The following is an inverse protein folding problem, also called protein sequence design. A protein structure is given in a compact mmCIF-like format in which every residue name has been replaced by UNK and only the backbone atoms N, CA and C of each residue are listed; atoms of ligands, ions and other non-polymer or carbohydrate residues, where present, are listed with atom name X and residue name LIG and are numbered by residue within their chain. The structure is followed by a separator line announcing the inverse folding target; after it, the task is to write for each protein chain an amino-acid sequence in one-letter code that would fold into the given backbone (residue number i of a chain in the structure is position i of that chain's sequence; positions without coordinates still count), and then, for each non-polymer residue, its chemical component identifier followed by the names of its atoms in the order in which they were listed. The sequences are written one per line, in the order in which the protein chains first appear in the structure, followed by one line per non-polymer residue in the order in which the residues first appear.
data_IF_076184618243
#
_entry.id   IF_076184618243
#
_cell.length_a   1.000
_cell.length_b   1.000
_cell.length_c   1.000
_cell.angle_alpha   90.00
_cell.angle_beta   90.00
_cell.angle_gamma   90.00
#
_symmetry.space_group_name_H-M   'P 1'
#
loop_
_entity.id
_entity.type
_entity.pdbx_description
1 polymer ?
#
# COMPACT_ATOMS: atom_id res chain seq x y z
N UNK A 1 -15.36 24.17 -21.42
CA UNK A 1 -13.75 23.25 -21.96
C UNK A 1 -12.47 23.82 -20.48
N UNK A 2 -11.76 23.34 -20.76
CA UNK A 2 -10.08 24.12 -20.17
C UNK A 2 -9.02 24.45 -21.28
N UNK A 3 -8.63 25.35 -21.54
CA UNK A 3 -7.63 25.71 -22.74
C UNK A 3 -6.58 25.99 -21.71
N UNK A 4 -5.55 25.65 -21.92
CA UNK A 4 -4.21 25.83 -21.28
C UNK A 4 -2.83 26.05 -22.39
N UNK A 5 -2.25 27.22 -21.77
CA UNK A 5 -0.99 27.54 -22.39
C UNK A 5 -0.04 28.18 -21.82
N UNK A 6 0.69 28.42 -22.36
CA UNK A 6 2.02 29.19 -21.54
C UNK A 6 3.14 29.90 -22.83
N UNK A 7 3.95 30.45 -22.11
CA UNK A 7 5.02 31.30 -22.87
C UNK A 7 6.09 30.60 -23.02
N UNK A 8 6.32 30.22 -23.52
CA UNK A 8 7.92 29.03 -24.18
C UNK A 8 8.77 30.03 -24.16
N UNK A 9 10.25 29.87 -23.57
CA UNK A 9 11.15 30.38 -23.59
C UNK A 9 11.79 30.73 -24.93
N UNK A 10 12.01 32.22 -25.46
CA UNK A 10 12.26 32.69 -26.22
C UNK A 10 11.20 33.36 -27.36
N UNK A 11 9.56 32.59 -27.00
CA UNK A 11 8.53 33.47 -27.39
C UNK A 11 8.07 34.64 -26.70
N UNK A 12 6.73 35.68 -26.95
CA UNK A 12 6.56 36.74 -26.51
C UNK A 12 5.01 36.34 -26.56
N UNK A 13 4.33 35.86 -27.19
CA UNK A 13 3.34 35.03 -27.16
C UNK A 13 2.88 33.42 -26.68
N UNK A 14 1.65 33.72 -26.30
CA UNK A 14 0.84 32.51 -25.14
C UNK A 14 0.92 31.03 -26.40
N UNK A 15 1.44 30.04 -26.42
CA UNK A 15 1.33 28.91 -27.25
C UNK A 15 0.32 28.64 -26.33
N UNK A 16 -1.06 28.44 -27.19
CA UNK A 16 -2.05 27.74 -26.97
C UNK A 16 -2.23 26.05 -27.23
N UNK A 17 -3.16 25.41 -26.14
CA UNK A 17 -3.33 24.19 -26.45
C UNK A 17 -4.81 23.76 -27.17
N UNK A 18 -4.99 22.71 -27.68
CA UNK A 18 -6.20 22.60 -27.74
C UNK A 18 -7.39 23.04 -26.80
N UNK A 19 -8.19 22.97 -26.83
CA UNK A 19 -9.86 23.21 -26.17
C UNK A 19 -10.07 21.85 -25.73
N UNK A 20 -9.92 21.52 -24.13
CA UNK A 20 -10.52 19.87 -23.40
C UNK A 20 -11.84 20.53 -23.45
N UNK A 21 -12.53 19.41 -23.82
CA UNK A 21 -14.16 19.32 -23.33
C UNK A 21 -13.97 17.88 -22.33
N UNK A 22 -15.17 18.29 -20.96
CA UNK A 22 -15.39 17.07 -20.42
C UNK A 22 -15.85 15.94 -20.95
N UNK A 23 -16.72 16.56 -21.66
CA UNK A 23 -17.56 15.28 -22.69
C UNK A 23 -16.53 14.88 -23.60
N UNK A 24 -15.35 14.82 -24.19
CA UNK A 24 -14.21 14.34 -24.75
C UNK A 24 -13.55 13.23 -23.93
N UNK A 25 -13.48 13.17 -22.75
CA UNK A 25 -13.05 12.41 -21.84
C UNK A 25 -13.46 11.40 -21.25
N UNK A 26 -12.82 10.43 -22.28
CA UNK A 26 -13.74 8.81 -22.31
C UNK A 26 -13.35 8.02 -20.87
N UNK A 27 -11.89 7.71 -20.49
CA UNK A 27 -11.47 7.38 -19.81
C UNK A 27 -11.28 8.09 -17.81
N UNK A 28 -12.22 7.44 -17.48
CA UNK A 28 -11.91 8.54 -15.96
C UNK A 28 -11.78 7.42 -14.96
N UNK A 29 -10.61 6.43 -14.91
CA UNK A 29 -10.15 5.77 -13.52
C UNK A 29 -10.07 6.52 -12.31
N UNK A 30 -10.34 7.61 -11.76
CA UNK A 30 -9.79 8.14 -10.74
C UNK A 30 -11.41 8.87 -9.81
N UNK A 31 -11.71 8.62 -8.73
CA UNK A 31 -12.79 9.18 -7.93
C UNK A 31 -13.12 10.42 -8.13
N UNK A 32 -12.05 11.37 -8.40
CA UNK A 32 -11.31 12.99 -8.13
C UNK A 32 -12.16 13.24 -9.71
N UNK A 33 -12.29 12.55 -10.46
CA UNK A 33 -13.60 13.07 -11.75
C UNK A 33 -14.76 13.32 -11.33
N UNK A 34 -15.61 13.06 -10.30
CA UNK A 34 -16.80 13.41 -9.33
C UNK A 34 -16.47 14.10 -8.55
N UNK A 35 -15.47 13.97 -7.79
CA UNK A 35 -15.34 15.03 -6.09
C UNK A 35 -15.04 15.94 -6.70
N UNK A 36 -13.62 16.32 -7.52
CA UNK A 36 -12.87 17.07 -8.10
C UNK A 36 -12.54 17.38 -9.56
N UNK A 37 -13.79 17.55 -10.63
CA UNK A 37 -13.87 17.19 -11.67
C UNK A 37 -12.88 18.70 -12.50
N UNK A 38 -12.93 20.24 -12.19
CA UNK A 38 -12.04 20.97 -12.67
C UNK A 38 -10.87 20.62 -12.49
N UNK A 39 -10.40 20.41 -11.39
CA UNK A 39 -8.92 19.68 -11.24
C UNK A 39 -8.06 18.97 -11.93
N UNK A 40 -9.25 17.82 -12.15
CA UNK A 40 -8.80 16.40 -13.06
C UNK A 40 -8.58 16.85 -14.63
N UNK A 41 -9.77 17.84 -15.23
CA UNK A 41 -9.26 18.43 -16.53
C UNK A 41 -8.88 19.41 -16.85
N UNK A 42 -8.34 20.07 -16.15
CA UNK A 42 -7.00 20.98 -15.42
C UNK A 42 -5.90 20.55 -15.83
N UNK A 43 -5.40 19.22 -14.90
CA UNK A 43 -4.43 18.04 -14.73
C UNK A 43 -3.96 17.27 -16.35
N UNK A 44 -5.13 17.06 -16.86
CA UNK A 44 -5.63 16.33 -18.26
C UNK A 44 -4.71 16.89 -18.87
N UNK A 45 -5.05 18.96 -18.96
CA UNK A 45 -4.90 19.60 -20.32
C UNK A 45 -3.52 20.07 -20.09
N UNK A 46 -2.75 20.09 -19.15
CA UNK A 46 -1.17 20.65 -18.81
C UNK A 46 -0.81 19.33 -19.49
N UNK A 47 -1.45 17.83 -19.50
CA UNK A 47 -0.11 16.94 -19.45
C UNK A 47 -0.25 16.87 -20.80
N UNK A 48 -1.43 17.40 -21.66
CA UNK A 48 -1.56 17.03 -23.17
C UNK A 48 -0.43 18.25 -23.68
N UNK A 49 -0.64 19.52 -23.48
CA UNK A 49 -0.31 20.41 -23.71
C UNK A 49 1.42 20.42 -23.59
N UNK A 50 1.89 19.91 -22.20
CA UNK A 50 3.63 19.88 -22.25
C UNK A 50 3.92 18.43 -23.01
N UNK A 51 3.45 17.57 -23.38
CA UNK A 51 3.82 16.56 -24.19
C UNK A 51 3.84 17.25 -25.46
N UNK A 52 3.21 18.11 -25.97
CA UNK A 52 3.64 18.66 -27.18
C UNK A 52 4.13 19.58 -27.48
N UNK A 53 4.68 20.79 -26.69
CA UNK A 53 5.43 21.44 -26.55
C UNK A 53 6.98 21.48 -25.73
N UNK A 54 6.87 20.30 -24.08
CA UNK A 54 7.86 20.70 -23.61
C UNK A 54 7.69 19.31 -23.00
N UNK A 55 7.98 18.52 -24.12
CA UNK A 55 8.20 17.00 -23.53
C UNK A 55 9.54 16.70 -23.12
N UNK A 56 10.42 16.89 -23.03
CA UNK A 56 11.53 16.91 -22.66
C UNK A 56 11.45 17.26 -21.02
N UNK A 57 10.19 18.34 -20.45
CA UNK A 57 10.10 18.34 -18.89
C UNK A 57 9.08 17.44 -18.40
N UNK A 58 8.45 16.78 -19.00
CA UNK A 58 7.75 15.35 -18.44
C UNK A 58 8.68 14.17 -18.84
N UNK A 59 9.54 14.39 -19.02
CA UNK A 59 10.86 13.03 -19.46
C UNK A 59 12.30 13.31 -18.45
N UNK A 60 12.25 14.03 -17.39
CA UNK A 60 12.97 14.47 -16.79
C UNK A 60 14.18 15.16 -17.85
N UNK A 61 14.26 16.36 -17.33
CA UNK A 61 15.99 17.66 -18.07
C UNK A 61 16.74 17.49 -17.31
N UNK A 62 17.43 16.81 -17.68
CA UNK A 62 19.60 17.68 -16.98
C UNK A 62 19.36 18.73 -16.74
N UNK A 63 19.40 19.41 -15.70
CA UNK A 63 19.52 20.96 -15.75
C UNK A 63 21.25 20.71 -16.45
N UNK A 64 22.17 21.74 -16.47
CA UNK A 64 23.34 22.62 -17.14
C UNK A 64 24.50 21.73 -15.82
N UNK A 65 23.88 22.00 -14.21
CA UNK A 65 24.55 22.12 -13.41
C UNK A 65 24.49 20.17 -13.25
N UNK A 66 23.88 19.42 -13.81
CA UNK A 66 23.07 17.93 -13.47
C UNK A 66 24.31 17.26 -14.76
N UNK A 67 24.33 17.56 -15.67
CA UNK A 67 25.22 16.91 -16.81
C UNK A 67 27.08 17.79 -16.51
N UNK A 68 27.12 18.62 -15.86
CA UNK A 68 28.84 19.42 -15.31
C UNK A 68 28.46 18.04 -14.61
N UNK A 69 29.90 17.23 -14.51
CA UNK A 69 30.95 16.63 -13.87
C UNK A 69 30.64 17.31 -12.47
N UNK A 70 30.24 17.13 -11.45
CA UNK A 70 30.45 18.08 -9.98
C UNK A 70 32.22 17.86 -9.70
N UNK A 71 33.19 18.27 -9.80
CA UNK A 71 33.80 17.61 -8.71
C UNK A 71 33.90 17.09 -7.37
N UNK A 72 34.77 15.78 -8.10
CA UNK A 72 34.13 15.34 -6.72
C UNK A 72 34.53 15.50 -4.92
N UNK A 73 33.09 15.90 -4.26
CA UNK A 73 33.79 16.58 -3.41
C UNK A 73 34.19 15.79 -2.43
N UNK A 74 35.68 16.34 -1.79
CA UNK A 74 36.83 15.98 -0.84
C UNK A 74 35.91 15.48 -0.04
N UNK A 75 35.46 14.65 0.51
CA UNK A 75 34.10 13.92 1.70
C UNK A 75 35.58 13.85 2.92
N UNK A 76 36.78 13.70 2.38
CA UNK A 76 37.78 13.87 3.71
C UNK A 76 38.75 14.76 3.14
N UNK A 77 39.02 15.87 3.77
CA UNK A 77 39.98 16.63 3.48
C UNK A 77 41.16 15.77 4.51
N UNK A 78 42.27 16.20 4.10
CA UNK A 78 43.80 15.97 4.95
C UNK A 78 43.26 16.67 6.28
N UNK A 79 43.26 16.63 7.73
CA UNK A 79 43.13 17.10 8.60
C UNK A 79 43.78 18.09 8.13
N UNK A 80 43.20 19.83 8.28
CA UNK A 80 44.06 20.32 8.83
C UNK A 80 44.17 20.85 10.13
N UNK A 81 44.86 20.45 11.28
CA UNK A 81 45.45 20.87 12.30
C UNK A 81 44.61 21.40 13.10
N UNK A 82 43.89 20.29 13.65
CA UNK A 82 43.22 19.73 15.01
C UNK A 82 42.07 21.11 15.76
N UNK A 83 41.26 20.47 14.63
CA UNK A 83 39.90 20.50 15.50
C UNK A 83 39.49 19.65 16.98
N UNK A 84 38.82 20.28 18.13
CA UNK A 84 38.71 20.03 19.10
C UNK A 84 37.92 18.62 19.32
N UNK A 85 38.07 17.53 20.05
CA UNK A 85 37.58 16.18 20.08
C UNK A 85 35.83 16.10 20.46
N UNK A 86 35.52 17.63 20.74
CA UNK A 86 33.88 17.78 21.51
C UNK A 86 33.09 18.18 20.24
N UNK A 87 33.92 18.84 19.11
CA UNK A 87 32.80 18.91 18.12
C UNK A 87 32.32 17.96 17.03
N UNK A 88 33.66 16.98 16.73
CA UNK A 88 33.22 15.76 16.05
C UNK A 88 32.17 14.79 16.78
N UNK A 89 31.78 14.73 17.92
CA UNK A 89 31.09 13.91 18.82
C UNK A 89 29.57 14.49 18.19
N UNK A 90 29.26 15.56 17.96
CA UNK A 90 27.74 16.89 17.48
C UNK A 90 27.27 15.74 16.41
N UNK A 91 28.37 15.62 15.20
CA UNK A 91 27.75 15.61 13.58
C UNK A 91 27.74 14.32 13.53
N UNK A 92 28.28 13.35 14.25
CA UNK A 92 28.56 11.88 14.26
C UNK A 92 27.56 11.53 14.80
N UNK A 93 26.69 11.93 15.44
CA UNK A 93 25.88 11.27 16.73
C UNK A 93 24.28 11.83 15.98
N UNK A 94 24.38 13.08 15.15
CA UNK A 94 23.37 13.28 14.18
C UNK A 94 22.80 12.44 12.92
N UNK A 95 24.00 11.87 12.63
CA UNK A 95 23.74 11.09 11.29
C UNK A 95 23.30 9.45 11.66
N UNK A 96 24.02 9.16 12.64
CA UNK A 96 23.92 7.76 13.43
C UNK A 96 22.71 7.63 13.89
N UNK A 97 22.30 8.26 14.65
CA UNK A 97 20.96 8.23 15.03
C UNK A 97 19.93 8.28 14.09
N UNK A 98 19.76 8.95 12.98
CA UNK A 98 18.85 9.05 12.19
C UNK A 98 18.75 7.62 11.18
N UNK A 99 19.89 7.05 11.05
CA UNK A 99 19.77 5.61 10.53
C UNK A 99 19.77 4.42 11.49
N UNK A 100 19.61 4.49 12.78
CA UNK A 100 19.26 4.00 13.69
C UNK A 100 17.68 3.56 13.97
N UNK A 101 17.43 4.68 13.71
CA UNK A 101 15.57 5.34 13.80
C UNK A 101 14.89 4.62 13.08
N UNK A 102 15.37 4.69 11.57
CA UNK A 102 14.87 4.03 10.72
C UNK A 102 15.54 2.41 10.62
N UNK A 103 16.02 1.92 10.95
CA UNK A 103 16.21 0.62 11.13
C UNK A 103 15.44 -0.33 12.27
N UNK A 104 15.47 0.53 13.17
CA UNK A 104 14.31 0.47 13.94
C UNK A 104 12.76 0.30 13.83
N UNK A 105 12.23 1.27 13.07
CA UNK A 105 11.39 1.14 12.33
C UNK A 105 10.36 -0.13 11.33
N UNK A 106 11.58 -0.25 10.70
CA UNK A 106 11.46 -0.84 9.56
C UNK A 106 11.23 -2.65 10.52
N UNK A 107 12.30 -3.14 12.00
CA UNK A 107 12.31 -4.01 12.48
C UNK A 107 10.91 -4.46 13.02
N UNK A 108 10.05 -2.66 13.73
CA UNK A 108 9.10 -3.24 14.24
C UNK A 108 7.79 -3.80 13.29
N UNK A 109 8.14 -2.95 11.84
CA UNK A 109 6.95 -3.24 11.13
C UNK A 109 7.08 -4.86 10.60
N UNK A 110 8.34 -5.85 10.71
CA UNK A 110 8.54 -6.56 10.01
C UNK A 110 7.89 -7.83 11.17
N UNK A 111 8.15 -7.43 12.75
CA UNK A 111 7.68 -8.24 14.12
C UNK A 111 6.38 -8.23 13.20
N UNK A 112 6.02 -7.24 13.66
CA UNK A 112 4.42 -6.94 13.01
C UNK A 112 3.36 -7.85 11.78
N UNK A 113 4.42 -7.89 10.50
CA UNK A 113 3.77 -8.60 9.75
C UNK A 113 3.89 -9.61 9.81
N UNK A 114 5.35 -10.66 10.41
CA UNK A 114 5.06 -12.00 11.20
C UNK A 114 3.81 -12.42 11.88
N UNK A 115 3.56 -11.37 13.11
CA UNK A 115 2.92 -11.87 14.40
C UNK A 115 1.36 -11.47 13.31
N UNK A 116 0.70 -11.00 12.14
CA UNK A 116 -0.13 -10.81 11.51
C UNK A 116 -0.05 -12.11 11.07
N UNK A 117 0.67 -12.69 10.36
CA UNK A 117 0.59 -13.90 9.57
C UNK A 117 0.46 -15.39 10.44
N UNK A 118 0.97 -15.30 11.59
CA UNK A 118 0.90 -16.19 12.43
C UNK A 118 -0.25 -16.14 13.37
N UNK A 119 -1.20 -15.10 13.78
CA UNK A 119 -2.17 -14.99 14.54
C UNK A 119 -2.82 -16.25 13.59
N UNK A 120 -3.37 -17.24 14.93
CA UNK A 120 -4.12 -18.23 14.64
C UNK A 120 -5.50 -18.31 15.28
N UNK A 121 -5.62 -16.96 16.12
CA UNK A 121 -6.95 -16.81 16.79
C UNK A 121 -7.46 -15.29 16.69
N UNK A 122 -9.04 -15.36 16.62
CA UNK A 122 -9.70 -13.38 16.41
C UNK A 122 -8.96 -12.73 17.82
N UNK A 123 -8.94 -13.14 18.90
CA UNK A 123 -8.12 -12.43 19.74
C UNK A 123 -6.88 -12.21 19.40
N UNK A 124 -6.36 -12.58 19.17
CA UNK A 124 -4.27 -12.35 18.48
C UNK A 124 -4.86 -11.68 17.62
N UNK A 125 -5.60 -11.44 16.67
CA UNK A 125 -5.86 -10.67 15.18
C UNK A 125 -6.19 -9.33 15.96
N UNK A 126 -6.99 -9.36 16.67
CA UNK A 126 -7.89 -7.93 18.13
C UNK A 126 -6.40 -7.28 18.25
N UNK A 127 -5.82 -8.10 19.24
CA UNK A 127 -4.89 -7.71 20.19
C UNK A 127 -3.68 -7.18 19.09
N UNK A 128 -3.05 -7.32 17.80
CA UNK A 128 -2.57 -7.23 17.20
C UNK A 128 -2.48 -6.11 16.39
N UNK A 129 -4.11 -5.79 15.92
CA UNK A 129 -4.66 -4.59 15.80
C UNK A 129 -4.39 -3.54 16.88
N UNK A 130 -4.77 -4.01 18.22
CA UNK A 130 -4.60 -2.62 19.09
C UNK A 130 -2.87 -2.22 19.13
N UNK A 131 -2.15 -3.07 18.76
CA UNK A 131 -0.35 -2.74 19.36
C UNK A 131 0.04 -1.53 18.41
N UNK A 132 -0.46 -2.10 16.57
CA UNK A 132 -0.76 -1.66 15.40
C UNK A 132 -1.20 0.05 15.34
N UNK A 133 -2.15 0.21 15.81
CA UNK A 133 -3.12 1.57 16.94
C UNK A 133 -2.03 2.09 17.62
N UNK A 134 -1.48 1.64 18.51
CA UNK A 134 -1.01 2.30 19.51
C UNK A 134 0.80 2.67 18.53
N UNK A 135 1.30 1.90 17.76
CA UNK A 135 2.50 2.43 17.56
C UNK A 135 1.99 3.14 16.00
N UNK A 136 1.26 3.51 15.44
CA UNK A 136 0.85 4.67 15.06
C UNK A 136 2.06 5.79 14.59
N UNK A 137 2.30 6.56 15.24
CA UNK A 137 3.09 7.86 15.25
C UNK A 137 4.72 7.07 14.99
N UNK A 138 4.98 6.12 15.03
CA UNK A 138 6.77 5.69 15.61
C UNK A 138 6.41 4.85 13.90
N UNK A 139 5.29 4.33 13.02
CA UNK A 139 5.27 3.90 11.71
C UNK A 139 5.13 4.85 10.79
N UNK A 140 4.29 5.76 11.25
CA UNK A 140 3.93 6.89 10.51
C UNK A 140 2.94 6.35 9.09
N UNK A 141 2.68 7.14 8.47
CA UNK A 141 1.15 6.83 7.61
C UNK A 141 1.22 5.50 6.61
N UNK A 142 2.05 5.44 6.14
CA UNK A 142 2.08 4.07 5.11
C UNK A 142 2.27 2.67 5.69
N UNK A 143 3.20 2.51 6.37
CA UNK A 143 3.38 1.03 7.38
C UNK A 143 2.03 1.33 8.12
N UNK A 144 1.68 1.89 9.00
CA UNK A 144 0.58 2.25 9.57
C UNK A 144 -0.70 1.49 9.12
N UNK A 145 -1.16 2.16 8.01
CA UNK A 145 -2.03 1.71 6.90
C UNK A 145 -1.80 0.12 6.41
N UNK A 146 -1.11 0.31 5.50
CA UNK A 146 -0.47 -1.60 5.34
C UNK A 146 -0.90 -2.13 6.27
N UNK A 147 0.03 -2.10 7.38
CA UNK A 147 -0.39 -3.35 8.51
C UNK A 147 -1.97 -3.20 9.06
N UNK A 148 -2.53 -2.40 9.51
CA UNK A 148 -3.72 -2.51 9.61
C UNK A 148 -4.50 -3.44 8.67
N UNK A 149 -4.31 -2.80 7.57
CA UNK A 149 -5.58 -3.37 6.13
C UNK A 149 -5.28 -5.16 6.56
N UNK A 150 -3.62 -5.50 6.42
CA UNK A 150 -3.10 -6.51 6.78
C UNK A 150 -3.72 -7.50 7.78
N UNK A 151 -3.86 -6.85 9.18
CA UNK A 151 -4.18 -7.56 10.59
C UNK A 151 -5.74 -7.26 10.34
N UNK A 152 -6.52 -6.76 9.47
CA UNK A 152 -8.05 -6.43 9.16
C UNK A 152 -8.13 -8.04 8.46
N UNK A 153 -7.15 -8.21 7.49
CA UNK A 153 -7.36 -9.29 6.54
C UNK A 153 -7.44 -10.39 7.17
N UNK A 154 -6.36 -10.53 8.13
CA UNK A 154 -6.23 -11.72 8.46
C UNK A 154 -7.43 -11.94 9.64
N UNK A 155 -7.66 -10.98 10.23
CA UNK A 155 -8.73 -11.13 11.39
C UNK A 155 -10.11 -11.90 10.91
N UNK A 156 -10.70 -11.28 9.52
CA UNK A 156 -11.76 -11.90 8.59
C UNK A 156 -11.07 -13.23 8.28
N UNK A 157 -10.11 -13.77 7.52
CA UNK A 157 -9.51 -15.25 7.14
C UNK A 157 -10.13 -16.06 8.68
N UNK A 158 -9.20 -15.83 9.92
CA UNK A 158 -9.34 -16.79 10.93
C UNK A 158 -10.62 -16.89 11.65
N UNK A 159 -11.63 -15.74 11.44
CA UNK A 159 -12.85 -15.93 11.75
C UNK A 159 -13.62 -16.76 11.22
N UNK A 160 -13.80 -16.57 9.82
CA UNK A 160 -14.11 -17.24 8.18
C UNK A 160 -13.59 -18.59 8.27
N UNK A 161 -12.52 -18.97 8.72
CA UNK A 161 -12.16 -20.27 9.27
C UNK A 161 -12.57 -20.85 10.32
N UNK A 162 -12.72 -20.19 11.62
CA UNK A 162 -13.59 -20.94 12.70
C UNK A 162 -15.28 -20.95 12.77
N UNK A 163 -15.51 -20.29 12.05
CA UNK A 163 -17.41 -20.49 11.11
C UNK A 163 -17.25 -21.83 10.53
N UNK A 164 -16.10 -22.34 9.78
CA UNK A 164 -16.82 -23.36 8.26
C UNK A 164 -16.33 -24.44 9.33
N UNK A 165 -15.11 -24.45 10.02
CA UNK A 165 -14.17 -25.66 11.42
C UNK A 165 -16.34 -25.57 12.49
N UNK A 166 -16.39 -24.67 13.11
CA UNK A 166 -17.39 -25.08 13.84
C UNK A 166 -18.62 -26.08 13.22
N UNK A 167 -18.79 -25.62 12.32
CA UNK A 167 -20.20 -25.85 11.14
C UNK A 167 -19.84 -27.28 10.76
N UNK A 168 -18.62 -27.90 10.58
CA UNK A 168 -18.42 -29.29 9.84
C UNK A 168 -17.65 -30.03 10.89
N UNK A 169 -17.25 -29.65 12.35
CA UNK A 169 -17.39 -30.75 13.56
C UNK A 169 -18.80 -30.64 13.95
N UNK A 170 -19.92 -29.80 14.01
CA UNK A 170 -21.18 -30.05 14.34
C UNK A 170 -21.88 -31.22 12.96
N UNK A 171 -21.20 -31.57 12.11
CA UNK A 171 -21.61 -32.59 11.22
C UNK A 171 -22.19 -33.65 12.06
N UNK A 172 -23.55 -34.83 12.28
CA UNK A 172 -23.41 -35.74 12.88
C UNK A 172 -22.53 -37.04 11.75
N UNK A 173 -22.91 -38.07 12.30
CA UNK A 173 -22.36 -39.31 11.34
C UNK A 173 -23.25 -39.44 9.82
N UNK A 174 -22.52 -40.86 9.55
CA UNK A 174 -23.41 -40.74 7.97
C UNK A 174 -25.47 -41.67 8.26
N UNK A 175 -26.07 -41.06 8.28
CA UNK A 175 -27.60 -41.83 8.43
C UNK A 175 -27.91 -41.37 9.43
N UNK A 176 -27.78 -40.49 9.90
CA UNK A 176 -29.00 -39.71 11.06
C UNK A 176 -29.35 -38.50 10.38
N UNK A 177 -30.89 -38.56 10.61
CA UNK A 177 -31.88 -37.73 10.09
C UNK A 177 -31.47 -36.12 9.44
N UNK A 178 -30.62 -35.66 10.48
CA UNK A 178 -29.96 -34.34 10.45
C UNK A 178 -28.95 -34.49 9.95
N UNK A 179 -27.99 -35.21 8.99
CA UNK A 179 -26.37 -35.46 8.74
C UNK A 179 -26.45 -34.44 7.41
N UNK A 180 -27.74 -34.89 6.32
CA UNK A 180 -27.57 -34.02 4.87
C UNK A 180 -28.02 -32.44 5.01
N UNK A 181 -29.11 -32.09 6.47
CA UNK A 181 -29.15 -30.90 6.42
C UNK A 181 -27.79 -29.96 7.12
N UNK A 182 -27.34 -30.54 7.79
CA UNK A 182 -26.33 -29.94 8.39
C UNK A 182 -24.94 -30.01 7.53
N UNK A 183 -24.49 -31.06 6.34
CA UNK A 183 -24.19 -31.15 5.33
C UNK A 183 -23.99 -29.54 4.24
N UNK A 184 -25.49 -29.77 4.11
CA UNK A 184 -25.52 -28.49 3.10
C UNK A 184 -25.39 -27.40 3.38
N UNK A 185 -25.75 -27.20 5.02
CA UNK A 185 -25.29 -25.97 5.76
C UNK A 185 -23.54 -25.55 5.54
N UNK A 186 -22.91 -26.55 5.82
CA UNK A 186 -21.36 -26.57 5.48
C UNK A 186 -21.25 -25.97 4.50
N UNK A 187 -21.39 -26.40 3.12
CA UNK A 187 -21.20 -26.30 2.38
C UNK A 187 -21.68 -24.74 1.70
N UNK A 188 -22.72 -24.57 2.20
CA UNK A 188 -23.12 -22.94 2.01
C UNK A 188 -22.08 -22.03 2.60
N UNK A 189 -21.74 -22.39 4.24
CA UNK A 189 -21.01 -21.59 5.13
C UNK A 189 -19.71 -21.45 4.00
N UNK A 190 -19.24 -22.69 4.00
CA UNK A 190 -17.99 -22.84 3.10
C UNK A 190 -17.62 -21.56 1.87
N UNK A 191 -18.88 -21.89 1.13
CA UNK A 191 -18.90 -21.26 -0.10
C UNK A 191 -19.08 -19.54 0.59
N UNK A 192 -19.73 -18.75 0.93
CA UNK A 192 -19.71 -17.90 1.67
C UNK A 192 -18.42 -17.58 2.35
N UNK A 193 -17.88 -18.02 3.04
CA UNK A 193 -16.44 -17.57 3.30
C UNK A 193 -15.34 -17.87 2.19
N UNK A 194 -15.29 -18.26 0.83
CA UNK A 194 -14.44 -17.88 0.12
C UNK A 194 -13.79 -16.87 -0.14
N UNK A 195 -14.04 -15.45 -0.21
CA UNK A 195 -13.82 -14.70 -0.58
C UNK A 195 -12.70 -14.38 1.12
N UNK A 196 -12.66 -14.99 2.08
CA UNK A 196 -12.10 -14.62 3.07
C UNK A 196 -11.08 -15.76 3.24
N UNK A 197 -11.14 -16.67 2.95
CA UNK A 197 -10.33 -18.14 2.83
C UNK A 197 -9.33 -18.07 1.95
N UNK A 198 -9.41 -17.54 0.96
CA UNK A 198 -8.81 -17.73 -0.62
C UNK A 198 -8.99 -19.36 -1.28
N UNK A 199 -8.87 -19.36 -2.17
CA UNK A 199 -8.43 -20.72 -3.42
C UNK A 199 -8.07 -22.06 -2.36
N UNK A 200 -6.63 -21.71 -1.79
CA UNK A 200 -5.99 -22.92 -1.09
C UNK A 200 -7.12 -23.34 -0.21
N UNK A 201 -7.23 -22.33 1.02
CA UNK A 201 -7.65 -22.68 2.28
C UNK A 201 -9.46 -23.52 1.89
N UNK A 202 -10.76 -22.70 1.17
CA UNK A 202 -11.21 -23.04 0.28
C UNK A 202 -11.47 -24.54 -0.02
N UNK A 203 -10.64 -24.84 -1.20
CA UNK A 203 -10.30 -25.94 -1.95
C UNK A 203 -9.80 -27.18 -1.05
N UNK A 204 -8.86 -27.09 0.50
CA UNK A 204 -8.91 -27.92 1.12
C UNK A 204 -10.02 -28.19 1.98
N UNK A 205 -10.53 -27.09 2.18
CA UNK A 205 -12.17 -27.43 3.43
C UNK A 205 -12.86 -28.22 2.43
N UNK A 206 -13.19 -27.68 0.80
CA UNK A 206 -14.33 -28.63 0.15
C UNK A 206 -13.98 -29.94 -0.15
N UNK A 207 -12.27 -30.30 -0.34
CA UNK A 207 -12.21 -31.74 -0.09
C UNK A 207 -12.57 -32.81 0.93
N UNK A 208 -12.13 -31.82 2.27
CA UNK A 208 -12.78 -32.67 3.45
C UNK A 208 -14.10 -32.59 3.76
N UNK A 209 -15.43 -32.29 2.76
CA UNK A 209 -16.49 -32.33 2.77
C UNK A 209 -16.85 -32.67 2.15
N UNK A 210 -16.09 -32.84 0.79
CA UNK A 210 -16.29 -33.94 0.21
C UNK A 210 -16.20 -35.88 0.27
N UNK A 211 -14.96 -35.85 1.02
CA UNK A 211 -14.83 -37.09 1.77
C UNK A 211 -15.94 -37.52 2.84
N UNK A 212 -17.01 -36.67 3.11
CA UNK A 212 -17.86 -36.42 4.32
C UNK A 212 -18.89 -36.12 3.97
N UNK A 213 -19.37 -36.80 2.45
CA UNK A 213 -20.63 -36.65 2.10
C UNK A 213 -21.44 -37.84 2.86
N UNK A 214 -22.80 -37.74 3.04
CA UNK A 214 -23.68 -38.85 3.77
C UNK A 214 -23.89 -39.81 2.28
#
# INVERSE_FOLDING_TARGET
FVQVGAILRGESEITWGEPLYLSGVVTRNSPLWVSNPKQQIAYLGVKYWARLYCPEVILGVYSPDEVEQREEREINPVPAQRMSVQEITSEVSTTTSAQESATNVDAVADDLRERIDTASSVDQAKAIRADIESQKALLGTALFTELKNKAVKRYYQVDAQNKVEAVINSIPNPGEPEAAEMFAKAESTLGAAKRHLGDELHDKYRVTLDDMKP
#
